data_IF_787053048463
#
_entry.id   IF_787053048463
#
_cell.length_a   1.000
_cell.length_b   1.000
_cell.length_c   1.000
_cell.angle_alpha   90.00
_cell.angle_beta   90.00
_cell.angle_gamma   90.00
#
_symmetry.space_group_name_H-M   'P 1'
#
loop_
_entity.id
_entity.type
_entity.pdbx_description
1 polymer ?
#
# COMPACT_ATOMS: atom_id res chain seq x y z
N UNK A 1 -9.32 -11.76 -5.10
CA UNK A 1 -9.15 -13.22 -4.10
C UNK A 1 -7.72 -12.90 -3.91
N UNK A 2 -7.36 -13.94 -2.37
CA UNK A 2 -6.21 -13.64 -1.60
C UNK A 2 -5.56 -14.22 -2.87
N UNK A 3 -4.32 -14.12 -2.96
CA UNK A 3 -3.28 -14.89 -3.96
C UNK A 3 -2.44 -15.26 -2.77
N UNK A 4 -2.27 -16.90 -2.51
CA UNK A 4 -0.81 -17.02 -1.83
C UNK A 4 0.30 -17.16 -2.68
N UNK A 5 1.66 -17.45 -2.80
CA UNK A 5 2.66 -17.74 -2.79
C UNK A 5 3.86 -17.92 -2.18
N UNK A 6 4.92 -18.76 -2.59
CA UNK A 6 6.19 -19.17 -1.51
C UNK A 6 7.14 -18.12 -2.87
N UNK A 7 7.68 -17.16 -2.26
CA UNK A 7 8.24 -15.84 -2.79
C UNK A 7 10.05 -16.31 -1.98
N UNK A 8 10.71 -16.48 -2.43
CA UNK A 8 12.46 -16.49 -1.61
C UNK A 8 12.47 -17.48 -0.41
N UNK A 9 10.81 -18.39 -0.38
CA UNK A 9 11.55 -19.07 0.62
C UNK A 9 10.60 -18.33 1.71
N UNK A 10 9.77 -17.72 1.46
CA UNK A 10 8.48 -17.10 2.40
C UNK A 10 7.65 -17.29 1.74
N UNK A 11 6.42 -17.47 2.74
CA UNK A 11 4.91 -17.69 2.21
C UNK A 11 4.63 -15.50 1.84
N UNK A 12 4.03 -15.60 1.19
CA UNK A 12 3.44 -14.35 0.81
C UNK A 12 1.81 -14.40 0.11
N UNK A 13 0.73 -13.53 1.03
CA UNK A 13 -0.52 -13.60 0.53
C UNK A 13 -0.60 -12.48 0.42
N UNK A 14 -1.00 -12.16 -0.79
CA UNK A 14 -1.40 -10.35 -1.30
C UNK A 14 -2.62 -10.39 -1.96
N UNK A 15 -3.17 -9.18 -2.23
CA UNK A 15 -4.58 -9.20 -2.29
C UNK A 15 -5.64 -9.02 -1.51
N UNK A 16 -5.08 -8.98 -0.09
CA UNK A 16 -6.02 -8.47 1.10
C UNK A 16 -6.67 -7.72 1.14
N UNK A 17 -6.35 -6.18 0.29
CA UNK A 17 -7.27 -5.48 0.71
C UNK A 17 -8.33 -5.54 -0.49
N UNK A 18 -9.90 -5.56 -0.09
CA UNK A 18 -10.86 -5.51 -1.37
C UNK A 18 -11.22 -4.07 -2.11
N UNK A 19 -10.00 -2.92 -2.32
CA UNK A 19 -10.27 -1.81 -2.62
C UNK A 19 -9.56 -0.99 -2.96
N UNK A 20 -9.70 0.04 -3.34
CA UNK A 20 -8.79 1.17 -3.67
C UNK A 20 -9.33 1.98 -2.47
N UNK A 21 -8.19 2.91 -1.85
CA UNK A 21 -8.59 3.47 -0.37
C UNK A 21 -6.85 4.11 -0.75
N UNK A 22 -7.50 5.86 -0.17
CA UNK A 22 -6.30 6.84 -0.42
C UNK A 22 -6.21 7.10 1.41
N UNK A 23 -4.77 6.63 1.60
CA UNK A 23 -4.27 6.76 3.11
C UNK A 23 -3.48 8.43 3.17
N UNK A 24 -4.10 9.38 4.04
CA UNK A 24 -3.66 10.43 4.79
C UNK A 24 -2.66 10.30 5.64
N UNK A 25 -1.38 10.07 5.23
CA UNK A 25 -0.75 10.39 6.76
C UNK A 25 0.01 11.49 7.19
N UNK A 26 -0.06 11.81 8.05
CA UNK A 26 -0.01 13.00 9.27
C UNK A 26 1.51 12.84 9.35
N UNK A 27 2.93 13.14 8.75
CA UNK A 27 3.85 13.59 9.13
C UNK A 27 3.99 14.79 9.93
N UNK A 28 4.46 15.36 11.31
CA UNK A 28 4.45 16.11 12.41
C UNK A 28 4.04 17.78 12.14
N UNK A 29 4.75 18.42 10.85
CA UNK A 29 4.11 19.49 10.00
C UNK A 29 3.32 18.71 8.81
N UNK A 30 3.20 18.12 8.32
CA UNK A 30 2.89 17.95 6.84
C UNK A 30 1.82 16.45 6.80
N UNK A 31 1.11 16.68 6.24
CA UNK A 31 0.08 15.55 5.30
C UNK A 31 0.23 15.26 4.04
N UNK A 32 0.88 13.62 4.03
CA UNK A 32 1.05 13.26 3.02
C UNK A 32 -0.25 12.52 2.03
N UNK A 33 -0.87 12.69 1.06
CA UNK A 33 -2.00 11.31 0.32
C UNK A 33 -1.64 10.34 -0.12
N UNK A 34 -1.51 9.15 0.51
CA UNK A 34 -0.59 8.03 -0.18
C UNK A 34 -1.72 7.09 -0.36
N UNK A 35 -1.46 6.44 -1.62
CA UNK A 35 -2.62 5.79 -2.36
C UNK A 35 -2.06 3.72 -2.01
N UNK A 36 -3.26 3.16 -1.57
CA UNK A 36 -3.64 1.91 -0.89
C UNK A 36 -2.80 1.16 -2.36
N UNK A 37 -1.72 0.86 -2.21
CA UNK A 37 -1.13 -0.51 -3.36
C UNK A 37 -1.85 -1.39 -2.67
N UNK A 38 -1.28 -2.25 -2.14
CA UNK A 38 -1.81 -3.77 -1.25
C UNK A 38 -1.40 -3.95 0.22
N UNK A 39 -2.41 -4.11 0.65
CA UNK A 39 -2.31 -5.31 1.76
C UNK A 39 -1.98 -6.84 1.88
N UNK A 40 -0.80 -6.81 2.39
CA UNK A 40 -0.03 -8.64 1.76
C UNK A 40 0.34 -8.88 3.34
N UNK A 41 0.64 -10.07 3.35
CA UNK A 41 1.08 -11.09 4.75
C UNK A 41 2.46 -11.63 4.14
N UNK A 42 3.55 -11.76 4.60
CA UNK A 42 5.20 -12.16 4.73
C UNK A 42 5.22 -13.18 6.24
N UNK A 43 5.29 -14.33 5.97
CA UNK A 43 5.65 -15.05 7.19
C UNK A 43 4.57 -15.00 8.54
N UNK A 44 3.77 -14.78 7.92
CA UNK A 44 2.56 -13.86 9.15
C UNK A 44 2.53 -12.90 9.57
N UNK A 45 3.11 -12.46 9.36
CA UNK A 45 3.41 -10.68 9.30
C UNK A 45 2.86 -9.92 8.25
N UNK A 46 1.58 -8.86 9.00
CA UNK A 46 0.84 -8.28 7.99
C UNK A 46 1.46 -6.86 7.65
N UNK A 47 1.77 -6.38 6.18
CA UNK A 47 2.65 -5.24 5.96
C UNK A 47 1.95 -4.48 4.66
N UNK A 48 1.56 -3.52 4.64
CA UNK A 48 0.66 -2.55 3.41
C UNK A 48 1.78 -1.52 3.07
N UNK A 49 1.61 -1.67 1.45
CA UNK A 49 2.57 -0.76 0.65
C UNK A 49 1.52 0.41 0.28
N UNK A 50 2.00 1.66 0.42
CA UNK A 50 1.57 2.98 -0.14
C UNK A 50 2.47 3.60 -1.03
N UNK A 51 1.33 3.86 -1.85
CA UNK A 51 2.04 5.01 -3.02
C UNK A 51 2.20 6.34 -2.73
N UNK A 52 3.10 7.42 -2.70
CA UNK A 52 3.13 8.93 -2.35
C UNK A 52 2.05 9.35 -3.83
N UNK A 53 1.41 10.21 -3.26
CA UNK A 53 0.69 11.08 -4.34
C UNK A 53 1.75 11.92 -4.82
N UNK A 54 2.52 12.56 -4.20
CA UNK A 54 3.20 13.81 -4.32
C UNK A 54 4.87 13.42 -4.60
N UNK A 55 5.12 12.36 -3.94
CA UNK A 55 6.73 12.04 -4.49
C UNK A 55 7.00 10.78 -5.49
N UNK A 56 5.91 9.82 -5.73
CA UNK A 56 5.90 9.20 -6.28
C UNK A 56 6.45 7.66 -5.75
N UNK A 57 6.82 7.74 -4.22
CA UNK A 57 7.76 7.23 -3.65
C UNK A 57 7.02 6.07 -2.89
N UNK A 58 7.31 5.00 -3.05
CA UNK A 58 6.50 4.00 -1.85
C UNK A 58 7.00 3.85 -0.52
N UNK A 59 6.21 3.54 0.25
CA UNK A 59 6.28 3.51 1.87
C UNK A 59 5.98 2.23 2.16
N UNK A 60 6.59 1.08 2.86
CA UNK A 60 6.32 0.26 3.72
C UNK A 60 6.02 0.22 4.96
N UNK A 61 4.79 -0.09 5.76
CA UNK A 61 4.92 -0.75 7.28
C UNK A 61 4.20 -1.57 7.22
N UNK A 62 3.57 -1.61 8.98
CA UNK A 62 3.56 -2.81 9.33
C UNK A 62 1.91 -2.15 9.29
N UNK A 63 0.82 -3.61 9.19
CA UNK A 63 -0.62 -3.11 9.23
C UNK A 63 -0.66 -3.86 9.80
N UNK A 64 -1.38 -3.11 11.37
CA UNK A 64 -1.75 -3.48 12.65
C UNK A 64 -3.29 -3.44 12.75
N UNK A 65 -4.07 -4.16 12.21
CA UNK A 65 -5.75 -4.00 12.63
C UNK A 65 -6.05 -3.82 13.76
N UNK A 66 -5.96 -3.29 14.32
CA UNK A 66 -6.27 -2.78 16.03
C UNK A 66 -7.99 -2.40 15.81
N UNK A 67 -8.76 -3.48 16.18
CA UNK A 67 -10.10 -3.85 16.06
C UNK A 67 -10.89 -2.58 16.64
N UNK A 68 -9.88 -1.63 17.61
CA UNK A 68 -10.71 -1.09 18.71
C UNK A 68 -10.79 0.28 18.56
N UNK A 69 -10.65 1.28 17.30
CA UNK A 69 -10.25 2.53 16.92
C UNK A 69 -10.82 2.23 15.39
N UNK A 70 -11.91 2.86 14.64
CA UNK A 70 -11.59 3.18 13.12
C UNK A 70 -10.30 4.00 12.78
N UNK A 71 -9.30 3.80 13.35
CA UNK A 71 -8.01 4.42 12.96
C UNK A 71 -6.91 3.38 12.91
N UNK A 72 -6.51 3.47 10.97
CA UNK A 72 -5.44 2.30 11.05
C UNK A 72 -4.21 2.97 11.50
N UNK A 73 -4.03 1.78 12.68
CA UNK A 73 -2.13 2.40 12.86
C UNK A 73 -1.36 1.82 12.34
N UNK A 74 -0.43 2.74 11.74
CA UNK A 74 0.66 1.99 10.22
C UNK A 74 2.32 2.70 11.26
N UNK A 75 2.55 1.24 11.62
CA UNK A 75 4.05 0.76 12.24
C UNK A 75 5.00 1.13 10.99
N UNK A 76 6.03 1.96 11.54
CA UNK A 76 7.63 1.74 10.18
C UNK A 76 8.22 0.88 10.51
N UNK A 77 8.59 0.07 9.48
CA UNK A 77 9.79 -0.89 9.53
C UNK A 77 10.79 -0.26 10.48
N UNK A 78 11.66 -0.66 11.56
CA UNK A 78 13.00 -0.23 11.72
C UNK A 78 14.22 -0.88 11.19
N UNK A 79 13.72 -2.16 11.30
CA UNK A 79 14.72 -3.65 10.26
C UNK A 79 14.97 -2.57 8.80
N UNK A 80 16.21 -2.52 8.43
CA UNK A 80 16.37 -1.79 6.94
C UNK A 80 16.47 -3.49 5.91
N UNK A 81 17.09 -4.96 7.14
CA UNK A 81 16.88 -5.98 6.37
C UNK A 81 15.89 -6.45 5.89
N UNK A 82 14.74 -6.28 7.33
CA UNK A 82 13.40 -6.78 6.84
C UNK A 82 12.45 -6.22 5.78
N UNK A 83 12.87 -4.42 5.97
CA UNK A 83 12.31 -3.88 5.10
C UNK A 83 12.74 -4.17 3.26
N UNK A 84 14.20 -4.04 3.31
CA UNK A 84 14.73 -4.25 1.92
C UNK A 84 14.02 -6.13 1.08
N UNK A 85 14.24 -6.84 2.21
CA UNK A 85 13.21 -8.31 2.05
C UNK A 85 11.93 -7.96 1.40
N UNK A 86 11.04 -7.49 2.23
CA UNK A 86 9.76 -7.08 1.52
C UNK A 86 9.43 -6.27 0.49
N UNK A 87 9.93 -5.38 0.31
CA UNK A 87 10.24 -4.74 -0.73
C UNK A 87 10.89 -5.56 -2.15
N UNK A 88 11.53 -5.89 -1.85
CA UNK A 88 11.78 -7.01 -2.76
C UNK A 88 10.89 -8.33 -3.43
N UNK A 89 10.62 -8.66 -2.27
CA UNK A 89 9.25 -9.57 -2.59
C UNK A 89 8.11 -8.57 -3.01
N UNK A 90 7.37 -7.35 -2.52
CA UNK A 90 6.50 -6.76 -2.79
C UNK A 90 6.67 -6.54 -4.85
N UNK A 91 8.12 -5.75 -5.10
CA UNK A 91 8.75 -5.65 -6.13
C UNK A 91 8.35 -6.59 -7.10
N UNK A 92 8.46 -7.58 -7.14
CA UNK A 92 8.42 -9.25 -7.65
C UNK A 92 7.28 -9.35 -8.08
N UNK A 93 5.97 -9.06 -7.11
CA UNK A 93 4.77 -9.20 -7.69
C UNK A 93 4.13 -7.57 -8.37
N UNK A 94 4.35 -6.39 -7.66
CA UNK A 94 4.18 -5.29 -8.19
C UNK A 94 4.77 -4.74 -8.81
N UNK A 95 4.98 -5.32 -10.53
CA UNK A 95 6.19 -4.57 -11.08
C UNK A 95 5.85 -2.58 -11.73
N UNK A 96 6.70 -2.07 -11.97
CA UNK A 96 6.27 -0.44 -12.26
C UNK A 96 4.73 -0.51 -13.40
N UNK A 97 4.89 -1.21 -14.21
CA UNK A 97 3.33 -1.01 -14.82
C UNK A 97 2.45 -1.58 -14.37
N UNK A 98 2.04 -2.16 -13.28
CA UNK A 98 0.98 -2.25 -12.24
C UNK A 98 0.71 -1.05 -11.44
N UNK A 99 1.95 -0.54 -10.82
CA UNK A 99 1.66 0.16 -10.04
C UNK A 99 1.44 1.19 -10.91
N UNK A 100 1.99 2.21 -12.03
CA UNK A 100 1.58 2.88 -13.24
C UNK A 100 0.27 2.90 -13.23
N UNK A 101 -0.24 1.59 -13.50
CA UNK A 101 -1.75 1.76 -14.00
C UNK A 101 -2.80 1.83 -12.87
N UNK A 102 -2.62 1.86 -11.55
CA UNK A 102 -3.08 1.80 -10.22
C UNK A 102 -2.91 3.11 -10.13
N UNK A 103 -2.00 4.05 -10.16
CA UNK A 103 -1.95 5.47 -10.24
C UNK A 103 -2.89 6.20 -11.00
N UNK A 104 -2.91 5.70 -12.25
CA UNK A 104 -4.10 5.92 -13.32
C UNK A 104 -5.06 5.88 -13.29
N UNK A 105 -5.39 5.17 -12.57
CA UNK A 105 -7.00 4.10 -11.95
C UNK A 105 -7.42 5.20 -10.77
N UNK A 106 -6.55 5.59 -10.28
CA UNK A 106 -6.54 6.79 -8.86
C UNK A 106 -6.94 7.95 -9.22
N UNK A 107 -6.05 8.54 -9.99
CA UNK A 107 -6.28 9.71 -11.01
C UNK A 107 -7.49 9.93 -11.89
N UNK A 108 -7.76 8.96 -12.94
CA UNK A 108 -9.09 9.00 -13.35
C UNK A 108 -9.87 8.79 -12.56
N UNK A 109 -10.59 8.16 -11.41
CA UNK A 109 -11.47 8.27 -10.16
C UNK A 109 -11.69 9.66 -9.67
N UNK A 110 -10.83 10.79 -9.43
CA UNK A 110 -10.92 12.26 -9.24
C UNK A 110 -11.09 12.89 -10.24
N UNK A 111 -10.71 12.53 -11.48
CA UNK A 111 -11.45 13.60 -12.56
C UNK A 111 -12.55 13.30 -13.03
N UNK A 112 -13.04 12.38 -12.86
CA UNK A 112 -14.55 12.17 -13.14
C UNK A 112 -15.49 12.82 -12.25
N UNK A 113 -15.25 13.66 -11.08
CA UNK A 113 -15.92 14.10 -10.27
C UNK A 113 -16.00 15.82 -10.62
N UNK A 114 -15.54 16.13 -11.70
CA UNK A 114 -15.37 17.45 -11.84
C UNK A 114 -15.97 17.48 -13.48
N UNK A 115 -16.94 16.66 -13.05
CA UNK A 115 -18.44 16.85 -14.29
C UNK A 115 -19.62 17.23 -13.63
N UNK A 116 -19.84 18.15 -12.68
CA UNK A 116 -20.83 18.60 -12.38
C UNK A 116 -21.26 20.12 -13.84
N UNK A 117 -22.25 19.17 -14.45
CA UNK A 117 -22.92 20.21 -15.34
C UNK A 117 -23.82 21.21 -14.89
N UNK A 118 -23.73 22.34 -14.96
CA UNK A 118 -24.53 23.32 -15.07
C UNK A 118 -24.43 24.64 -16.27
#
# INVERSE_FOLDING_TARGET
>A
MTEKLNLHGHEVEFGKNKGKAIIEIGFDENTDQCYLIDIFTVDKTDYVALLSSDSSQIYLFYYNDSFDNDEINLEIIEDEDEMDEVFHLFTHYWDEEALDNLVDDYESDMDDNDVIDE
#
